data_IF_965509556624
#
_entry.id   IF_965509556624
#
_cell.length_a   1.000
_cell.length_b   1.000
_cell.length_c   1.000
_cell.angle_alpha   90.00
_cell.angle_beta   90.00
_cell.angle_gamma   90.00
#
_symmetry.space_group_name_H-M   'P 1'
#
loop_
_entity.id
_entity.type
_entity.pdbx_description
1 polymer ?
#
# COMPACT_ATOMS: atom_id res chain seq x y z
N UNK A 1 -12.06 2.99 -4.00
CA UNK A 1 -10.86 2.11 -3.77
C UNK A 1 -9.76 1.87 -5.23
N UNK A 2 -8.61 2.86 -4.38
CA UNK A 2 -7.57 2.84 -4.93
C UNK A 2 -6.67 1.74 -4.85
N UNK A 3 -6.13 0.30 -5.28
CA UNK A 3 -5.24 -0.37 -5.07
C UNK A 3 -4.30 0.33 -6.42
N UNK A 4 -3.13 1.11 -5.76
CA UNK A 4 -1.55 1.20 -6.97
C UNK A 4 -0.89 0.03 -6.31
N UNK A 5 -0.44 -1.21 -7.01
CA UNK A 5 0.10 -1.88 -7.02
C UNK A 5 1.62 -1.46 -8.10
N UNK A 6 2.24 0.22 -7.44
CA UNK A 6 3.25 0.24 -8.03
C UNK A 6 4.85 -0.95 -8.03
N UNK A 7 5.04 -1.21 -9.39
CA UNK A 7 6.37 -1.93 -9.44
C UNK A 7 7.72 -1.21 -9.99
N UNK A 8 8.14 -0.35 -8.86
CA UNK A 8 9.55 -0.19 -9.39
C UNK A 8 10.37 -1.14 -9.83
N UNK A 9 11.92 -1.08 -10.22
CA UNK A 9 13.01 -2.18 -10.49
C UNK A 9 13.87 -1.75 -10.31
N UNK A 10 14.83 -1.88 -9.53
CA UNK A 10 16.39 -1.70 -8.83
C UNK A 10 17.15 -2.95 -8.36
N UNK A 11 17.28 -3.89 -9.28
CA UNK A 11 18.21 -5.11 -9.46
C UNK A 11 19.06 -5.20 -7.65
N UNK A 12 18.51 -5.70 -6.87
CA UNK A 12 19.37 -6.73 -6.18
C UNK A 12 18.40 -7.56 -5.18
N UNK A 13 19.06 -8.55 -4.22
CA UNK A 13 17.83 -9.34 -3.88
C UNK A 13 16.80 -8.62 -2.56
N UNK A 14 15.56 -8.78 -3.55
CA UNK A 14 14.70 -7.74 -3.66
C UNK A 14 12.81 -8.24 -3.11
N UNK A 15 13.44 -7.25 -2.29
CA UNK A 15 12.08 -6.96 -0.72
C UNK A 15 11.32 -6.47 -1.80
N UNK A 16 9.74 -7.07 -0.76
CA UNK A 16 8.44 -6.57 -1.49
C UNK A 16 8.11 -5.68 -0.32
N UNK A 17 7.72 -4.87 -0.46
CA UNK A 17 7.04 -3.56 0.57
C UNK A 17 5.32 -3.85 0.77
N UNK A 18 4.87 -4.06 1.71
CA UNK A 18 3.78 -3.81 2.40
C UNK A 18 3.03 -3.12 2.67
N UNK A 19 2.56 -2.26 2.62
CA UNK A 19 2.06 -1.04 3.53
C UNK A 19 0.66 -1.15 3.71
N UNK A 20 0.40 -1.37 5.06
CA UNK A 20 -0.71 -1.88 5.59
C UNK A 20 -1.11 -1.26 6.68
N UNK A 21 -2.69 -1.04 6.69
CA UNK A 21 -3.37 -0.13 7.70
C UNK A 21 -3.88 -0.81 9.33
N UNK A 22 -3.79 -2.03 9.33
CA UNK A 22 -4.11 -3.24 10.62
C UNK A 22 -3.37 -4.23 10.11
N UNK A 23 -3.09 -4.93 11.29
CA UNK A 23 -2.84 -5.99 11.59
C UNK A 23 -3.19 -7.31 11.59
N UNK A 24 -4.22 -7.61 10.19
CA UNK A 24 -5.27 -8.60 10.64
C UNK A 24 -4.17 -9.93 9.68
N UNK A 25 -3.07 -9.45 9.12
CA UNK A 25 -2.32 -10.92 7.99
C UNK A 25 -1.15 -10.67 8.34
N UNK A 26 -1.51 -11.45 10.02
CA UNK A 26 0.03 -12.25 10.87
C UNK A 26 0.27 -13.22 10.13
N UNK A 27 -0.80 -14.02 9.66
CA UNK A 27 -0.17 -15.97 9.51
C UNK A 27 -0.19 -15.41 7.68
N UNK A 28 -0.11 -14.43 7.07
CA UNK A 28 0.41 -14.62 5.74
C UNK A 28 1.72 -14.14 5.88
N UNK A 29 2.56 -13.52 6.02
CA UNK A 29 3.73 -13.14 6.38
C UNK A 29 4.53 -14.34 7.74
N UNK A 30 3.97 -14.64 8.06
CA UNK A 30 4.51 -15.66 8.75
C UNK A 30 5.13 -16.59 8.51
N UNK A 31 6.49 -16.72 8.87
CA UNK A 31 7.58 -17.35 8.43
C UNK A 31 8.33 -17.20 7.19
N UNK A 32 8.00 -16.07 6.64
CA UNK A 32 8.79 -15.11 5.28
C UNK A 32 9.56 -14.15 5.32
N UNK A 33 10.33 -13.59 6.78
CA UNK A 33 11.07 -12.74 7.49
C UNK A 33 12.29 -12.70 5.83
N UNK A 34 12.71 -11.85 5.90
CA UNK A 34 13.73 -10.82 5.12
C UNK A 34 13.15 -11.01 3.64
N UNK A 35 12.19 -11.56 3.22
CA UNK A 35 11.30 -11.24 1.81
C UNK A 35 10.81 -9.92 1.85
N UNK A 36 10.37 -9.39 2.88
CA UNK A 36 9.07 -8.23 3.01
C UNK A 36 9.83 -7.56 3.80
N UNK A 37 9.41 -6.36 3.73
CA UNK A 37 9.29 -4.97 4.52
C UNK A 37 7.97 -4.12 4.57
N UNK A 38 7.32 -4.09 6.25
CA UNK A 38 6.47 -3.65 6.19
C UNK A 38 6.22 -2.11 7.17
N UNK A 39 5.37 -1.15 6.31
CA UNK A 39 4.84 0.26 6.87
C UNK A 39 3.95 -0.18 6.91
N UNK A 40 3.41 0.56 7.99
CA UNK A 40 1.93 0.71 8.73
C UNK A 40 1.67 1.91 8.75
N UNK A 41 0.89 2.24 8.45
CA UNK A 41 0.13 3.37 8.90
C UNK A 41 -1.32 3.30 9.66
N UNK A 42 -1.20 3.49 10.94
CA UNK A 42 -2.39 3.21 11.88
C UNK A 42 -3.48 4.72 12.29
N UNK A 43 -4.48 4.21 13.04
CA UNK A 43 -5.02 5.98 13.42
C UNK A 43 -3.68 6.31 14.65
N UNK A 44 -3.83 7.74 14.91
CA UNK A 44 -3.01 8.11 15.70
C UNK A 44 -3.46 7.81 16.74
N UNK A 45 -4.83 7.54 17.30
CA UNK A 45 -5.13 6.84 18.64
C UNK A 45 -4.93 5.78 19.10
N UNK A 46 -4.56 5.10 18.09
CA UNK A 46 -4.02 3.66 18.76
C UNK A 46 -2.36 4.01 19.28
N UNK A 47 -1.99 3.11 20.22
CA UNK A 47 -0.86 3.60 21.34
C UNK A 47 -0.38 2.14 21.59
N UNK A 48 -0.60 0.93 21.31
CA UNK A 48 -0.27 -0.13 21.87
C UNK A 48 0.40 -0.81 20.19
N UNK A 49 1.67 -1.27 20.59
CA UNK A 49 2.54 -1.74 19.77
C UNK A 49 1.90 -3.24 20.16
N UNK A 50 2.45 -3.81 18.60
CA UNK A 50 2.10 -5.41 18.96
C UNK A 50 3.70 -6.03 19.39
N UNK A 51 3.16 -7.12 20.13
CA UNK A 51 4.34 -8.36 20.91
C UNK A 51 5.45 -8.41 19.84
N UNK A 52 6.31 -8.35 20.66
CA UNK A 52 8.08 -8.38 19.89
C UNK A 52 7.70 -9.66 18.86
N UNK A 53 7.06 -10.82 19.23
CA UNK A 53 6.99 -11.64 17.76
C UNK A 53 6.16 -11.92 16.68
N UNK A 54 5.74 -10.40 16.78
CA UNK A 54 4.60 -9.94 15.76
C UNK A 54 5.37 -9.50 14.72
N UNK A 55 4.68 -10.05 12.78
CA UNK A 55 5.40 -9.47 12.15
C UNK A 55 5.45 -7.73 11.59
N UNK A 56 4.12 -7.09 12.82
CA UNK A 56 4.42 -5.64 12.76
C UNK A 56 5.02 -5.04 13.46
N UNK A 57 5.87 -5.78 14.67
CA UNK A 57 6.36 -5.23 15.61
C UNK A 57 7.28 -4.30 14.67
N UNK A 58 7.41 -3.11 15.28
CA UNK A 58 8.38 -1.55 14.92
C UNK A 58 8.19 -1.30 13.88
N UNK A 59 7.07 -1.97 12.91
CA UNK A 59 6.67 -1.35 11.51
C UNK A 59 6.00 -0.15 11.31
N UNK A 60 5.47 0.21 12.40
CA UNK A 60 4.77 1.66 12.27
C UNK A 60 5.50 2.89 12.16
N UNK A 61 4.69 3.89 10.91
CA UNK A 61 5.10 4.65 11.14
C UNK A 61 4.66 6.01 11.39
N UNK A 62 4.97 7.04 11.83
CA UNK A 62 4.22 8.30 12.05
C UNK A 62 3.27 8.43 11.27
N UNK A 63 1.73 8.94 11.90
CA UNK A 63 0.37 8.71 11.45
C UNK A 63 -0.04 9.95 11.68
N UNK A 64 -0.99 10.34 10.73
CA UNK A 64 -1.89 11.32 10.96
C UNK A 64 -3.76 10.91 10.40
N UNK A 65 -4.53 11.57 11.81
CA UNK A 65 -6.10 11.55 11.00
C UNK A 65 -6.04 11.92 9.42
N UNK A 66 -7.11 10.45 9.45
CA UNK A 66 -7.68 10.29 7.56
C UNK A 66 -8.95 10.19 7.90
N UNK A 67 -9.14 10.77 7.33
CA UNK A 67 -10.65 11.04 6.47
C UNK A 67 -11.66 10.39 5.21
N UNK A 68 -12.17 10.45 5.18
CA UNK A 68 -13.06 9.17 4.11
C UNK A 68 -13.56 10.51 3.23
N UNK A 69 -13.03 9.86 1.82
CA UNK A 69 -13.48 10.99 0.53
C UNK A 69 -12.63 12.24 0.55
N UNK A 70 -11.86 12.47 1.41
CA UNK A 70 -10.75 13.57 1.95
C UNK A 70 -9.16 13.51 1.41
N UNK A 71 -8.69 14.46 0.88
CA UNK A 71 -7.14 14.43 0.30
C UNK A 71 -6.11 13.67 1.76
N UNK A 72 -6.44 13.43 2.78
CA UNK A 72 -5.94 12.73 3.54
C UNK A 72 -5.62 11.48 3.58
N UNK A 73 -6.66 11.16 2.79
CA UNK A 73 -6.61 9.47 2.45
C UNK A 73 -5.21 9.56 1.48
N UNK A 74 -4.92 10.45 0.42
CA UNK A 74 -3.60 10.16 -0.41
C UNK A 74 -2.66 10.34 0.44
N UNK A 75 -2.55 11.65 1.48
CA UNK A 75 -1.33 11.86 2.03
C UNK A 75 -1.12 10.52 3.17
N UNK A 76 -2.30 9.90 3.69
CA UNK A 76 -1.95 8.75 4.77
C UNK A 76 -1.27 7.39 3.76
N UNK A 77 -1.38 7.30 1.92
CA UNK A 77 -0.91 5.95 1.52
C UNK A 77 0.53 6.73 1.37
N UNK A 78 0.87 7.94 0.60
CA UNK A 78 1.90 8.71 0.70
C UNK A 78 3.00 8.80 1.64
N UNK A 79 2.79 8.51 3.22
CA UNK A 79 3.68 8.45 4.00
C UNK A 79 4.21 7.07 4.21
N UNK A 80 3.62 6.06 4.35
CA UNK A 80 4.45 4.89 4.48
C UNK A 80 5.22 4.81 3.35
N UNK A 81 4.50 4.94 2.15
CA UNK A 81 5.68 4.86 0.68
C UNK A 81 6.83 5.45 0.33
N UNK A 82 6.24 6.57 1.37
CA UNK A 82 7.91 7.82 1.30
C UNK A 82 9.08 6.80 2.28
N UNK A 83 8.28 6.38 3.61
CA UNK A 83 9.52 6.10 4.13
C UNK A 83 10.05 4.56 3.21
N UNK A 84 9.16 3.97 2.60
CA UNK A 84 9.00 2.92 2.13
C UNK A 84 10.32 2.98 1.10
N UNK A 85 10.20 4.27 0.69
CA UNK A 85 11.40 4.88 -0.47
C UNK A 85 12.88 4.77 -0.29
N UNK A 86 13.01 5.25 1.04
CA UNK A 86 14.33 5.84 1.76
C UNK A 86 14.80 4.28 2.25
N UNK A 87 14.62 2.85 2.10
CA UNK A 87 15.11 1.53 1.91
C UNK A 87 15.04 1.29 0.32
N UNK A 88 16.50 1.50 -0.27
CA UNK A 88 17.00 0.93 -1.67
C UNK A 88 16.81 -0.27 -1.67
N UNK A 89 16.95 -1.39 -0.72
CA UNK A 89 17.01 -3.11 -0.80
C UNK A 89 14.92 -3.45 -1.14
N UNK A 90 14.23 -2.17 -1.11
CA UNK A 90 12.98 -2.40 -1.68
C UNK A 90 12.63 -1.91 -3.02
N UNK A 91 12.46 -3.06 -3.51
CA UNK A 91 12.19 -3.13 -5.17
C UNK A 91 10.72 -2.89 -5.34
N UNK A 92 10.04 -3.91 -5.03
CA UNK A 92 8.51 -4.14 -5.13
C UNK A 92 7.68 -3.00 -4.46
N UNK A 93 6.53 -2.59 -4.30
CA UNK A 93 5.79 -1.64 -3.25
C UNK A 93 4.17 -1.98 -3.90
N UNK A 94 3.42 -2.49 -2.83
CA UNK A 94 2.19 -3.08 -2.66
C UNK A 94 1.42 -2.38 -1.82
N UNK A 95 -0.05 -1.75 -2.09
CA UNK A 95 -0.72 -0.93 -1.10
C UNK A 95 -1.50 -1.45 -0.50
N UNK A 96 -1.77 -1.61 0.59
CA UNK A 96 -3.10 -3.17 1.09
C UNK A 96 -3.92 -2.14 2.01
N UNK A 97 -4.95 -1.87 1.89
CA UNK A 97 -6.11 -1.64 3.46
C UNK A 97 -6.12 -3.27 4.00
N UNK A 98 -7.03 -3.00 5.47
CA UNK A 98 -7.74 -3.96 6.32
C UNK A 98 -7.96 -4.49 5.59
N UNK A 99 -9.58 -4.59 4.58
CA UNK A 99 -10.26 -4.97 4.15
C UNK A 99 -9.64 -6.00 2.58
N UNK A 100 -8.48 -5.95 2.15
CA UNK A 100 -7.67 -6.85 1.24
C UNK A 100 -7.46 -8.07 1.47
N UNK A 101 -8.16 -8.99 0.97
CA UNK A 101 -7.87 -10.85 1.40
C UNK A 101 -6.84 -10.86 0.50
N UNK A 102 -6.01 -12.35 1.04
CA UNK A 102 -4.91 -12.91 -0.54
C UNK A 102 -5.91 -14.15 -1.01
N UNK A 103 -5.59 -13.76 -2.38
CA UNK A 103 -6.42 -15.17 -3.08
C UNK A 103 -5.45 -16.42 -3.48
N UNK A 104 -4.25 -16.13 -3.06
CA UNK A 104 -3.32 -16.95 -3.51
C UNK A 104 -2.05 -17.27 -1.80
N UNK A 105 -1.19 -17.84 -1.47
CA UNK A 105 -0.45 -18.15 -0.57
C UNK A 105 1.03 -17.03 -0.85
N UNK A 106 1.86 -16.64 0.02
CA UNK A 106 2.73 -16.04 -0.03
C UNK A 106 3.48 -16.17 -0.93
N UNK A 107 4.13 -17.18 -1.15
CA UNK A 107 5.12 -17.60 -1.82
C UNK A 107 4.55 -17.55 -3.60
N UNK A 108 3.44 -18.03 -3.97
CA UNK A 108 2.63 -17.40 -5.05
C UNK A 108 2.99 -16.24 -5.43
N UNK A 109 2.79 -15.62 -4.67
CA UNK A 109 2.27 -13.62 -5.02
C UNK A 109 3.55 -12.91 -5.09
N UNK A 110 4.63 -13.23 -3.74
CA UNK A 110 6.04 -13.30 -3.92
C UNK A 110 6.54 -13.66 -5.43
N UNK A 111 6.76 -14.67 -5.66
CA UNK A 111 7.09 -15.32 -7.46
C UNK A 111 6.77 -14.54 -8.13
N UNK A 112 5.65 -14.18 -8.44
CA UNK A 112 4.61 -13.51 -9.34
C UNK A 112 5.45 -12.24 -9.54
N UNK A 113 5.29 -11.40 -8.22
CA UNK A 113 5.61 -9.86 -8.11
C UNK A 113 7.27 -9.58 -8.14
N UNK A 114 7.80 -10.37 -8.06
CA UNK A 114 9.52 -10.55 -7.74
C UNK A 114 9.74 -10.47 -9.33
N UNK A 115 9.40 -11.28 -10.20
CA UNK A 115 9.38 -11.62 -11.76
C UNK A 115 9.16 -10.95 -12.39
N UNK A 116 7.72 -10.23 -12.03
CA UNK A 116 7.26 -8.90 -13.20
C UNK A 116 7.92 -8.09 -13.21
N UNK A 117 7.67 -7.44 -14.73
CA UNK A 117 9.18 -6.50 -14.93
C UNK A 117 7.42 -5.43 -15.23
N UNK A 118 6.32 -5.49 -14.80
CA UNK A 118 5.00 -4.72 -14.90
C UNK A 118 4.71 -4.24 -13.60
N UNK A 119 3.87 -3.07 -14.01
CA UNK A 119 3.31 -2.05 -13.08
C UNK A 119 2.17 -2.48 -12.83
N UNK A 120 1.10 -2.93 -11.81
CA UNK A 120 -0.36 -2.99 -11.79
C UNK A 120 -0.92 -2.07 -11.39
N UNK A 121 -1.75 -1.31 -12.12
CA UNK A 121 -2.41 -0.33 -11.58
C UNK A 121 -4.19 -0.08 -12.38
N UNK A 122 -4.80 -0.42 -11.38
CA UNK A 122 -6.66 -0.15 -11.99
C UNK A 122 -7.18 1.29 -11.87
N UNK A 123 -7.83 1.12 -12.63
CA UNK A 123 -8.09 2.48 -13.38
C UNK A 123 -9.57 2.15 -13.90
N UNK A 124 -10.51 2.77 -12.97
CA UNK A 124 -12.00 2.90 -13.57
C UNK A 124 -12.53 3.98 -13.88
N UNK A 125 -13.14 4.18 -14.99
CA UNK A 125 -13.88 5.45 -15.03
C UNK A 125 -15.39 4.87 -15.28
N UNK A 126 -15.67 5.33 -14.21
CA UNK A 126 -17.13 5.37 -13.81
C UNK A 126 -18.44 6.38 -13.86
N UNK A 127 -18.77 6.32 -15.38
CA UNK A 127 -19.49 7.45 -15.36
C UNK A 127 -20.86 7.68 -14.71
N UNK A 128 -21.54 7.17 -13.53
CA UNK A 128 -22.26 7.26 -13.17
C UNK A 128 -21.90 8.33 -11.61
N UNK A 129 -23.12 8.72 -11.05
CA UNK A 129 -23.41 9.81 -10.02
C UNK A 129 -21.81 9.13 -9.06
N UNK A 130 -21.64 7.91 -9.17
CA UNK A 130 -21.22 7.01 -8.04
C UNK A 130 -19.04 7.83 -8.37
N UNK A 131 -18.94 7.67 -9.67
CA UNK A 131 -17.63 7.74 -9.94
C UNK A 131 -17.05 9.21 -10.29
N UNK A 132 -17.48 9.80 -11.83
CA UNK A 132 -17.30 10.88 -12.28
C UNK A 132 -18.21 12.04 -11.98
N UNK A 133 -19.54 11.52 -11.36
CA UNK A 133 -20.41 12.71 -10.69
C UNK A 133 -20.01 13.17 -9.50
N UNK A 134 -18.99 12.52 -8.84
CA UNK A 134 -18.52 13.17 -7.81
C UNK A 134 -17.22 14.09 -7.86
N UNK A 135 -16.35 14.35 -8.84
CA UNK A 135 -15.53 15.14 -8.98
C UNK A 135 -16.52 16.63 -9.58
N UNK A 136 -15.54 17.71 -9.16
CA UNK A 136 -15.98 18.73 -9.35
C UNK A 136 -15.65 19.39 -10.72
N UNK A 137 -17.01 20.17 -11.68
CA UNK A 137 -17.06 20.06 -12.75
C UNK A 137 -15.71 20.65 -13.57
N UNK A 138 -15.41 21.57 -12.48
CA UNK A 138 -13.78 22.59 -12.71
C UNK A 138 -12.63 22.16 -12.43
N UNK A 139 -12.76 21.09 -12.16
CA UNK A 139 -11.46 20.54 -12.19
C UNK A 139 -11.23 18.99 -13.41
N UNK A 140 -12.15 19.26 -14.61
CA UNK A 140 -11.88 18.80 -16.03
C UNK A 140 -10.79 19.18 -16.53
N UNK A 141 -9.97 18.50 -17.36
CA UNK A 141 -8.68 19.22 -17.95
C UNK A 141 -9.02 20.09 -19.00
N UNK A 142 -7.82 20.97 -18.72
CA UNK A 142 -8.14 21.84 -20.03
C UNK A 142 -8.04 21.97 -21.02
N UNK A 143 -8.71 21.74 -22.18
CA UNK A 143 -8.62 20.98 -23.54
C UNK A 143 -7.78 22.53 -24.29
N UNK A 144 -6.64 21.92 -24.48
CA UNK A 144 -5.23 22.20 -25.34
C UNK A 144 -5.65 22.40 -26.77
N UNK A 145 -6.67 23.98 -27.35
CA UNK A 145 -6.56 24.30 -28.30
C UNK A 145 -5.69 24.43 -29.34
#
# INVERSE_FOLDING_TARGET
>A
MVKVIGVYNFRSPSLFCCVVKHIRREKFFKGHAGLYSIYLHTSPDITEEPPESSVFYKCRIPSKQVEWGKATVVDAKRRPLANALLDFSNDRFVLLSETCIPLFNFTTIYNYLINSNHSFVGSIDDPRKMGCGRYNKRMWPTRAS
#
